data_IF_960275820265
#
_entry.id   IF_960275820265
#
_cell.length_a   1.000
_cell.length_b   1.000
_cell.length_c   1.000
_cell.angle_alpha   90.00
_cell.angle_beta   90.00
_cell.angle_gamma   90.00
#
_symmetry.space_group_name_H-M   'P 1'
#
loop_
_entity.id
_entity.type
_entity.pdbx_description
1 polymer ?
#
# COMPACT_ATOMS: atom_id res chain seq x y z
N UNK A 1 -18.85 -72.23 -21.82
CA UNK A 1 -19.49 -72.29 -23.05
C UNK A 1 -19.69 -71.62 -23.79
N UNK A 2 -18.04 -71.00 -24.87
CA UNK A 2 -18.68 -69.94 -26.38
C UNK A 2 -20.27 -70.52 -27.01
N UNK A 3 -20.76 -70.25 -27.53
CA UNK A 3 -19.97 -69.18 -28.81
C UNK A 3 -20.15 -68.50 -29.35
N UNK A 4 -19.61 -67.72 -30.59
CA UNK A 4 -19.67 -67.16 -31.72
C UNK A 4 -20.79 -67.42 -32.35
N UNK A 5 -21.73 -66.72 -34.12
CA UNK A 5 -20.19 -65.70 -34.55
C UNK A 5 -20.35 -65.03 -35.48
N UNK A 6 -19.70 -64.43 -36.49
CA UNK A 6 -19.33 -64.03 -37.41
C UNK A 6 -19.56 -62.56 -37.74
N UNK A 7 -19.20 -61.35 -38.76
CA UNK A 7 -18.06 -61.17 -39.47
C UNK A 7 -17.94 -60.38 -40.30
N UNK A 8 -16.91 -59.75 -41.00
CA UNK A 8 -16.95 -58.95 -42.01
C UNK A 8 -17.09 -57.11 -41.47
N UNK A 9 -16.21 -56.34 -41.82
CA UNK A 9 -15.01 -56.43 -43.19
C UNK A 9 -14.19 -55.06 -42.69
N UNK A 10 -12.97 -55.25 -43.13
CA UNK A 10 -11.55 -54.01 -43.81
C UNK A 10 -12.98 -52.81 -44.05
N UNK A 11 -12.17 -51.89 -43.94
CA UNK A 11 -10.89 -51.17 -44.49
C UNK A 11 -10.11 -50.18 -43.88
N UNK A 12 -8.93 -50.02 -44.44
CA UNK A 12 -8.00 -48.96 -44.30
C UNK A 12 -8.39 -47.66 -43.72
N UNK A 13 -7.22 -47.38 -42.59
CA UNK A 13 -6.37 -45.98 -42.20
C UNK A 13 -6.22 -45.31 -42.90
N UNK A 14 -7.40 -44.09 -42.97
CA UNK A 14 -6.44 -42.84 -43.90
C UNK A 14 -6.86 -41.59 -42.53
N UNK A 15 -5.78 -40.97 -42.44
CA UNK A 15 -5.10 -39.65 -41.50
C UNK A 15 -6.24 -38.77 -42.03
N UNK A 16 -7.08 -38.26 -40.59
CA UNK A 16 -7.64 -37.08 -40.71
C UNK A 16 -8.07 -36.84 -39.74
N UNK A 17 -7.94 -35.27 -39.11
CA UNK A 17 -7.34 -33.81 -39.65
C UNK A 17 -6.99 -33.21 -38.42
N UNK A 18 -5.88 -32.19 -38.67
CA UNK A 18 -5.42 -31.26 -37.73
C UNK A 18 -6.92 -31.27 -36.89
N UNK A 19 -6.93 -30.80 -35.33
CA UNK A 19 -7.70 -30.09 -34.57
C UNK A 19 -6.33 -29.63 -33.68
N UNK A 20 -5.75 -28.41 -34.30
CA UNK A 20 -4.95 -27.56 -33.48
C UNK A 20 -5.92 -26.58 -32.64
N UNK A 21 -6.40 -27.16 -31.29
CA UNK A 21 -6.92 -26.43 -30.64
C UNK A 21 -6.22 -25.37 -30.15
N UNK A 22 -6.54 -24.24 -30.98
CA UNK A 22 -6.01 -22.77 -30.53
C UNK A 22 -6.85 -22.16 -29.73
N UNK A 23 -6.24 -22.42 -28.18
CA UNK A 23 -6.25 -21.37 -26.99
C UNK A 23 -6.24 -20.07 -27.17
N UNK A 24 -7.19 -18.87 -27.28
CA UNK A 24 -6.08 -17.90 -27.45
C UNK A 24 -5.32 -17.58 -26.56
N UNK A 25 -4.17 -17.80 -26.52
CA UNK A 25 -2.91 -17.30 -25.67
C UNK A 25 -3.40 -15.87 -25.18
N UNK A 26 -3.93 -15.71 -24.28
CA UNK A 26 -3.92 -14.22 -23.28
C UNK A 26 -2.36 -13.94 -23.28
N UNK A 27 -1.39 -13.39 -24.24
CA UNK A 27 -0.24 -13.20 -23.86
C UNK A 27 -0.42 -11.58 -23.53
N UNK A 28 -0.28 -11.65 -22.35
CA UNK A 28 0.00 -10.48 -21.58
C UNK A 28 1.63 -9.98 -21.76
N UNK A 29 2.09 -9.69 -22.43
CA UNK A 29 3.30 -8.76 -22.94
C UNK A 29 3.58 -7.72 -21.79
N UNK A 30 4.34 -8.39 -20.64
CA UNK A 30 4.78 -7.76 -19.92
C UNK A 30 5.74 -6.75 -20.70
N UNK A 31 5.78 -6.17 -21.37
CA UNK A 31 6.96 -5.31 -22.43
C UNK A 31 7.43 -4.11 -21.03
N UNK A 32 8.62 -4.11 -21.11
CA UNK A 32 9.99 -3.39 -21.04
C UNK A 32 9.17 -2.62 -19.89
N UNK A 33 9.61 -2.06 -18.33
CA UNK A 33 10.31 -1.61 -17.73
C UNK A 33 10.30 -0.20 -18.37
N UNK A 34 8.81 0.69 -18.06
CA UNK A 34 9.37 2.04 -18.19
C UNK A 34 10.34 2.43 -17.29
N UNK A 35 11.24 3.29 -17.00
CA UNK A 35 11.91 3.38 -15.79
C UNK A 35 10.62 4.51 -15.47
N UNK A 36 9.96 4.44 -14.35
CA UNK A 36 9.01 5.03 -13.75
C UNK A 36 10.10 6.00 -12.81
N UNK A 37 10.10 7.39 -13.71
CA UNK A 37 11.79 8.66 -13.04
C UNK A 37 11.73 8.63 -11.60
N UNK A 38 12.37 7.54 -11.04
CA UNK A 38 12.59 7.48 -9.38
C UNK A 38 13.96 9.10 -9.39
N UNK A 39 13.42 9.77 -9.95
CA UNK A 39 13.04 11.33 -8.92
C UNK A 39 13.19 10.73 -7.44
N UNK A 40 13.76 10.03 -7.15
CA UNK A 40 13.91 9.70 -5.74
C UNK A 40 13.47 10.67 -4.93
N UNK A 41 12.23 11.30 -4.40
CA UNK A 41 12.01 12.58 -3.14
C UNK A 41 12.23 11.71 -1.68
N UNK A 42 13.36 12.11 -1.95
CA UNK A 42 14.45 11.37 -0.80
C UNK A 42 13.57 11.26 1.19
N UNK A 43 12.38 10.64 1.13
CA UNK A 43 11.53 10.81 2.64
C UNK A 43 12.52 9.45 3.55
N UNK A 44 12.95 11.16 4.10
CA UNK A 44 13.56 10.85 5.21
C UNK A 44 13.23 10.73 6.40
N UNK A 45 13.44 9.28 7.56
CA UNK A 45 12.74 9.27 8.64
C UNK A 45 13.61 9.67 9.79
N UNK A 46 12.92 10.33 10.04
CA UNK A 46 13.24 11.42 11.26
C UNK A 46 12.20 11.41 12.75
N UNK A 47 13.27 11.31 13.88
CA UNK A 47 12.30 11.87 15.09
C UNK A 47 12.15 13.27 15.21
N UNK A 48 10.93 13.65 15.33
CA UNK A 48 10.40 15.39 15.28
C UNK A 48 9.58 15.34 16.94
N UNK A 49 9.69 16.43 17.19
CA UNK A 49 9.01 16.24 18.52
C UNK A 49 7.48 16.19 18.35
N UNK A 50 6.73 16.12 18.98
CA UNK A 50 5.30 15.98 19.00
C UNK A 50 4.20 17.33 18.63
N UNK A 51 5.11 18.57 19.74
CA UNK A 51 4.80 19.93 19.55
C UNK A 51 5.28 20.61 18.35
N UNK A 52 5.82 20.46 17.44
CA UNK A 52 6.52 21.09 16.21
C UNK A 52 5.56 20.79 15.47
N UNK A 53 4.66 19.69 15.36
CA UNK A 53 3.69 19.26 13.93
C UNK A 53 2.05 19.77 13.91
N UNK A 54 2.34 20.64 13.17
CA UNK A 54 0.73 21.74 12.99
C UNK A 54 0.18 20.79 12.12
N UNK A 55 -0.96 20.35 13.06
CA UNK A 55 -2.32 19.91 12.17
C UNK A 55 -3.10 20.71 12.05
N UNK A 56 -3.81 21.60 10.89
CA UNK A 56 -4.74 22.49 10.87
C UNK A 56 -5.92 21.83 10.75
N UNK A 57 -6.15 20.58 10.73
CA UNK A 57 -7.55 19.74 10.70
C UNK A 57 -7.55 19.09 12.32
N UNK A 58 -6.91 19.15 12.88
CA UNK A 58 -7.24 18.79 14.00
C UNK A 58 -8.37 18.87 14.66
N UNK A 59 -9.30 19.88 14.57
CA UNK A 59 -10.30 19.73 14.90
C UNK A 59 -11.87 18.91 14.22
N UNK A 60 -11.50 18.47 12.96
CA UNK A 60 -12.62 17.84 12.10
C UNK A 60 -12.72 16.97 11.86
N UNK A 61 -11.69 15.85 12.48
CA UNK A 61 -11.29 14.52 12.60
C UNK A 61 -11.79 13.64 13.50
N UNK A 62 -13.03 12.98 13.43
CA UNK A 62 -13.49 12.67 15.30
C UNK A 62 -12.25 11.06 15.01
N UNK A 63 -11.35 11.46 15.91
CA UNK A 63 -10.26 9.88 16.97
C UNK A 63 -11.51 9.14 17.08
N UNK A 64 -11.59 7.96 16.78
CA UNK A 64 -11.99 6.60 17.47
C UNK A 64 -11.47 6.47 18.81
N UNK A 65 -11.96 6.62 20.17
CA UNK A 65 -11.09 6.32 21.39
C UNK A 65 -10.86 4.83 21.68
N UNK A 66 -11.54 4.13 20.99
CA UNK A 66 -11.22 2.80 21.42
C UNK A 66 -9.56 2.35 20.44
N UNK A 67 -9.93 2.71 19.35
CA UNK A 67 -8.17 2.49 18.78
C UNK A 67 -7.16 3.09 18.72
N UNK A 68 -7.12 4.51 20.14
CA UNK A 68 -6.25 5.66 20.32
C UNK A 68 -5.96 4.46 22.02
N UNK A 69 -6.70 3.75 22.39
CA UNK A 69 -6.62 3.05 23.40
C UNK A 69 -5.66 1.69 23.37
N UNK A 70 -6.28 1.19 22.39
CA UNK A 70 -5.20 0.12 21.82
C UNK A 70 -4.05 0.48 21.42
N UNK A 71 -3.97 1.61 20.26
CA UNK A 71 -2.60 1.80 19.98
C UNK A 71 -1.78 2.77 21.21
N UNK A 72 -2.52 3.00 22.45
CA UNK A 72 -1.57 3.48 23.32
C UNK A 72 -0.77 1.93 24.00
N UNK A 73 -1.83 1.02 24.81
CA UNK A 73 -0.88 -0.15 25.00
C UNK A 73 -0.29 -0.96 24.04
N UNK A 74 -0.19 -1.03 22.66
CA UNK A 74 1.00 -1.36 21.78
C UNK A 74 1.91 -0.44 22.21
N UNK A 75 2.20 0.85 21.82
CA UNK A 75 2.56 1.54 22.21
C UNK A 75 3.85 1.89 23.44
N UNK A 76 3.27 1.42 24.70
CA UNK A 76 3.90 1.41 25.76
C UNK A 76 4.98 -0.31 25.64
N UNK A 77 4.16 -1.36 25.07
CA UNK A 77 4.73 -2.70 25.12
C UNK A 77 6.03 -2.22 23.69
N UNK A 78 5.83 -2.20 22.58
CA UNK A 78 6.74 -2.67 21.81
C UNK A 78 7.12 -0.98 21.14
N UNK A 79 6.57 0.66 21.48
CA UNK A 79 6.92 1.16 20.89
C UNK A 79 6.04 1.52 19.51
N UNK A 80 6.38 2.52 18.56
CA UNK A 80 5.74 3.16 17.60
C UNK A 80 6.87 2.24 15.98
N UNK A 81 5.80 1.33 15.74
CA UNK A 81 6.17 0.45 14.30
C UNK A 81 6.15 1.20 13.65
N UNK A 82 5.25 1.62 13.03
CA UNK A 82 4.91 2.63 11.88
C UNK A 82 5.16 4.28 11.96
N UNK A 83 6.03 4.95 11.26
CA UNK A 83 6.13 6.28 11.00
C UNK A 83 5.46 7.06 10.55
N UNK A 84 4.71 8.24 11.06
CA UNK A 84 3.49 8.94 10.49
C UNK A 84 4.25 10.03 9.26
N UNK A 85 3.20 10.04 8.28
CA UNK A 85 4.24 10.76 6.77
C UNK A 85 3.38 12.57 7.33
N UNK A 86 4.43 13.04 7.12
CA UNK A 86 4.65 14.57 7.44
C UNK A 86 5.24 15.23 6.07
N UNK A 87 4.59 16.34 5.89
CA UNK A 87 5.26 17.49 4.92
C UNK A 87 6.08 18.69 5.76
N UNK A 88 7.24 18.83 5.26
CA UNK A 88 8.33 19.88 5.60
C UNK A 88 7.75 20.97 4.79
N UNK A 89 7.46 21.88 4.68
CA UNK A 89 7.08 23.34 4.26
C UNK A 89 8.10 24.54 4.94
N UNK A 90 8.67 25.17 4.17
CA UNK A 90 9.72 26.59 5.05
C UNK A 90 10.44 26.13 6.83
N UNK A 91 10.44 24.72 6.82
CA UNK A 91 10.94 24.47 8.05
C UNK A 91 9.86 24.44 9.46
N UNK A 92 8.53 24.56 8.68
CA UNK A 92 7.50 23.97 9.52
C UNK A 92 6.94 22.42 9.11
N UNK A 93 6.86 21.20 9.95
CA UNK A 93 6.24 20.26 10.03
C UNK A 93 4.56 20.29 10.08
N UNK A 94 4.24 19.67 8.77
CA UNK A 94 2.71 19.54 8.95
C UNK A 94 1.77 18.13 8.86
N UNK A 95 1.45 17.73 9.57
CA UNK A 95 0.56 16.30 9.55
C UNK A 95 -0.86 16.50 9.45
N UNK A 96 -0.94 15.69 8.15
CA UNK A 96 -2.15 15.10 7.58
C UNK A 96 -2.99 14.22 8.05
N UNK A 97 -1.78 12.88 8.65
CA UNK A 97 -2.00 11.26 8.38
C UNK A 97 -1.80 11.09 9.83
N UNK A 98 -2.15 9.86 10.36
CA UNK A 98 -1.90 9.51 11.42
C UNK A 98 -2.63 9.80 12.70
N UNK A 99 -3.94 10.74 12.90
CA UNK A 99 -4.31 11.37 13.88
C UNK A 99 -4.30 10.31 15.08
N UNK A 100 -4.76 9.23 15.03
CA UNK A 100 -4.70 8.25 16.61
C UNK A 100 -3.44 8.14 16.95
N UNK A 101 -2.57 7.95 16.07
CA UNK A 101 -0.88 7.47 16.23
C UNK A 101 -0.17 8.72 17.20
N UNK A 102 -0.97 10.33 16.59
CA UNK A 102 -0.27 11.17 17.65
C UNK A 102 -0.97 11.33 18.64
N UNK A 103 -2.14 11.29 18.63
CA UNK A 103 -3.24 11.49 19.98
C UNK A 103 -2.95 10.35 20.92
N UNK A 104 -2.63 9.19 20.45
CA UNK A 104 -2.03 8.56 21.31
C UNK A 104 -0.56 8.69 22.11
N UNK A 105 0.62 9.31 21.27
CA UNK A 105 1.20 10.07 21.63
C UNK A 105 1.31 11.39 22.62
N UNK A 106 -0.02 11.71 22.27
CA UNK A 106 0.18 12.89 22.82
C UNK A 106 -0.69 12.60 24.75
N UNK A 107 -1.02 11.56 24.54
CA UNK A 107 -1.47 11.08 25.83
C UNK A 107 -1.02 10.20 26.89
N UNK A 108 0.42 9.68 26.06
CA UNK A 108 1.36 9.06 26.75
C UNK A 108 2.29 9.99 27.29
N UNK A 109 2.31 11.51 26.63
CA UNK A 109 3.57 12.75 27.14
C UNK A 109 4.60 12.01 26.50
N UNK A 110 4.42 11.12 25.44
CA UNK A 110 5.99 11.27 24.46
C UNK A 110 6.39 12.35 23.82
N UNK A 111 7.83 12.55 24.05
CA UNK A 111 8.17 14.21 23.74
C UNK A 111 8.25 14.19 21.92
N UNK A 112 8.85 12.72 21.71
CA UNK A 112 9.53 12.24 20.13
C UNK A 112 8.49 11.66 19.50
N UNK A 113 7.95 11.33 18.29
CA UNK A 113 7.44 10.72 17.53
C UNK A 113 8.33 10.50 15.83
N UNK A 114 8.20 9.23 15.87
CA UNK A 114 8.79 8.91 14.68
C UNK A 114 8.04 8.86 12.99
N UNK A 115 9.00 10.16 12.16
CA UNK A 115 8.03 11.05 11.44
C UNK A 115 8.76 10.31 9.54
N UNK A 116 8.07 10.22 9.17
CA UNK A 116 9.01 9.95 7.38
C UNK A 116 8.45 11.37 7.04
N UNK A 117 9.33 12.12 6.80
CA UNK A 117 9.29 13.43 6.48
C UNK A 117 9.53 13.59 4.72
N UNK A 118 9.02 14.65 4.41
CA UNK A 118 8.71 14.82 2.72
C UNK A 118 8.94 16.21 2.82
N UNK A 119 9.71 16.51 1.89
CA UNK A 119 10.10 17.91 1.46
C UNK A 119 9.13 18.56 0.45
N UNK A 120 8.05 19.49 0.91
CA UNK A 120 7.22 20.12 -0.63
C UNK A 120 6.93 21.75 -0.30
N UNK A 121 6.64 22.09 -1.60
CA UNK A 121 6.15 23.38 -1.67
C UNK A 121 4.88 23.47 -0.75
N UNK A 122 4.53 25.28 -0.76
CA UNK A 122 3.08 25.99 -0.21
C UNK A 122 1.97 25.47 -1.41
N UNK A 123 2.41 25.14 -2.70
CA UNK A 123 1.41 24.71 -3.24
C UNK A 123 0.67 23.50 -2.93
N UNK A 124 1.88 22.21 -2.49
CA UNK A 124 1.53 21.18 -2.27
C UNK A 124 0.89 21.40 -0.64
N UNK A 125 1.54 21.67 0.63
CA UNK A 125 0.60 22.11 1.49
C UNK A 125 -1.02 22.55 1.04
N UNK A 126 -1.61 23.52 0.05
CA UNK A 126 -2.74 23.96 -0.19
C UNK A 126 -3.56 23.43 -0.55
N UNK A 127 -3.16 22.22 -1.84
CA UNK A 127 -3.79 21.08 -2.06
C UNK A 127 -4.11 19.70 -0.80
N UNK A 128 -3.40 19.75 0.66
CA UNK A 128 -4.16 19.08 1.11
C UNK A 128 -5.09 19.85 2.25
N UNK A 129 -5.21 21.02 2.17
CA UNK A 129 -6.00 22.12 2.99
C UNK A 129 -7.18 22.56 2.49
N UNK A 130 -7.55 21.92 0.67
CA UNK A 130 -8.61 22.45 -0.12
C UNK A 130 -9.35 21.07 0.51
#
# INVERSE_FOLDING_TARGET
MAPWPLSRRCTCSVRASGSNGSSPEYSWSFDDKKPVRASKAQRQILEIPVDQIRRPLARTRSNNQAKVKALMESIERIGLQEPIDVLEVEGQYYGFSGCHRYEAHQRLGKPTILCRVRKANKATLKMHMM
#
